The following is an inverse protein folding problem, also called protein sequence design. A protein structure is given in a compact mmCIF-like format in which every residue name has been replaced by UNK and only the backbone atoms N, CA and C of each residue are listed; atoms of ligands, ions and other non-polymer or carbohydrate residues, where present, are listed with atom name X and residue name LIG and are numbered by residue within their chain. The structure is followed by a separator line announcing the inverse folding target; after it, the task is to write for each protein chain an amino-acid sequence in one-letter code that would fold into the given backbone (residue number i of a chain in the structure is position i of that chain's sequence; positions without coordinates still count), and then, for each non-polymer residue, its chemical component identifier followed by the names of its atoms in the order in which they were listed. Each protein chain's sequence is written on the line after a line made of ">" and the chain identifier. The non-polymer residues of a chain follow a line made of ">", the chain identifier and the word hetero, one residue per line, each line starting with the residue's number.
data_IF_616773095501
#
_entry.id   IF_616773095501
#
_cell.length_a   1.000
_cell.length_b   1.000
_cell.length_c   1.000
_cell.angle_alpha   90.00
_cell.angle_beta   90.00
_cell.angle_gamma   90.00
#
_symmetry.space_group_name_H-M   'P 1'
#
loop_
_entity.id
_entity.type
_entity.pdbx_description
1 polymer ?
#
# COMPACT_ATOMS: atom_id res chain seq x y z
N UNK A 1 52.02 27.05 -15.63
CA UNK A 1 50.12 26.88 -15.58
C UNK A 1 49.51 26.38 -16.74
N UNK A 2 49.37 25.09 -16.37
CA UNK A 2 48.40 23.97 -17.58
C UNK A 2 47.28 24.56 -17.42
N UNK A 3 46.80 24.66 -19.29
CA UNK A 3 45.78 24.59 -19.33
C UNK A 3 44.76 23.60 -19.01
N UNK A 4 43.51 23.89 -18.28
CA UNK A 4 42.24 22.41 -17.97
C UNK A 4 41.69 22.55 -19.69
N UNK A 5 42.10 21.15 -20.45
CA UNK A 5 40.93 20.59 -21.37
C UNK A 5 40.04 20.35 -20.25
N UNK A 6 39.09 20.92 -21.74
CA UNK A 6 37.63 20.80 -21.85
C UNK A 6 36.88 19.34 -22.26
N UNK A 7 36.76 19.12 -20.55
CA UNK A 7 36.05 17.72 -20.79
C UNK A 7 34.51 17.60 -20.21
N UNK A 8 33.87 19.22 -20.87
CA UNK A 8 32.63 19.52 -20.53
C UNK A 8 31.59 18.86 -21.91
N UNK A 9 32.06 18.62 -22.43
CA UNK A 9 30.96 18.30 -23.88
C UNK A 9 30.28 17.39 -23.58
N UNK A 10 31.54 16.16 -23.56
CA UNK A 10 30.54 14.76 -23.04
C UNK A 10 29.66 14.77 -22.39
N UNK A 11 29.69 15.29 -21.36
CA UNK A 11 28.45 14.65 -19.98
C UNK A 11 27.00 15.14 -20.36
N UNK A 12 27.10 16.07 -21.23
CA UNK A 12 25.36 16.92 -21.44
C UNK A 12 24.80 15.84 -22.59
N UNK A 13 25.51 14.95 -23.21
CA UNK A 13 25.02 13.98 -23.88
C UNK A 13 24.46 12.89 -23.50
N UNK A 14 24.55 12.63 -22.13
CA UNK A 14 23.49 11.45 -21.57
C UNK A 14 22.49 11.49 -20.27
N UNK A 15 23.14 12.80 -20.15
CA UNK A 15 21.57 13.60 -19.64
C UNK A 15 20.59 13.42 -20.02
N UNK A 16 20.32 14.49 -21.22
CA UNK A 16 19.39 14.35 -22.27
C UNK A 16 19.08 13.19 -22.30
N UNK A 17 19.62 12.33 -23.12
CA UNK A 17 18.63 10.94 -22.95
C UNK A 17 18.10 10.52 -21.65
N UNK A 18 18.71 10.63 -20.56
CA UNK A 18 17.61 9.65 -19.23
C UNK A 18 17.11 10.46 -18.74
N UNK A 19 16.26 11.50 -18.63
CA UNK A 19 15.01 12.08 -18.90
C UNK A 19 14.20 11.63 -19.04
N UNK A 20 13.89 12.39 -20.83
CA UNK A 20 12.96 11.40 -21.72
C UNK A 20 12.63 10.00 -21.30
N UNK A 21 13.54 9.44 -20.83
CA UNK A 21 13.68 7.50 -20.62
C UNK A 21 12.62 7.49 -19.53
N UNK A 22 13.28 8.69 -18.70
CA UNK A 22 12.68 8.06 -16.94
C UNK A 22 10.97 8.63 -17.17
N UNK A 23 11.01 10.01 -17.96
CA UNK A 23 9.71 10.26 -18.63
C UNK A 23 8.63 9.19 -18.77
N UNK A 24 9.30 8.24 -19.50
CA UNK A 24 8.25 7.66 -20.49
C UNK A 24 8.25 6.45 -19.83
N UNK A 25 9.31 6.21 -18.98
CA UNK A 25 9.05 5.15 -17.85
C UNK A 25 7.52 5.33 -16.56
N UNK A 26 8.17 6.75 -16.11
CA UNK A 26 6.23 6.98 -15.64
C UNK A 26 5.17 7.21 -16.32
N UNK A 27 5.02 7.62 -17.58
CA UNK A 27 3.79 7.70 -18.08
C UNK A 27 3.44 6.05 -18.33
N UNK A 28 4.59 5.15 -18.40
CA UNK A 28 4.12 3.70 -18.60
C UNK A 28 3.23 2.92 -17.49
N UNK A 29 4.09 3.65 -16.39
CA UNK A 29 3.37 2.78 -15.31
C UNK A 29 1.74 3.71 -14.77
N UNK A 30 1.94 4.76 -15.11
CA UNK A 30 0.82 5.84 -14.92
C UNK A 30 -0.24 5.34 -15.85
N UNK A 31 -0.09 4.55 -16.76
CA UNK A 31 -1.04 4.51 -18.03
C UNK A 31 -1.72 3.42 -17.59
N UNK A 32 -1.38 2.64 -16.78
CA UNK A 32 -1.67 0.75 -16.49
C UNK A 32 -3.15 1.41 -15.53
N UNK A 33 -2.82 2.41 -14.81
CA UNK A 33 -3.63 2.71 -13.91
C UNK A 33 -5.39 2.76 -14.01
N UNK A 34 -5.95 3.66 -14.97
CA UNK A 34 -7.04 3.70 -15.32
C UNK A 34 -7.65 2.42 -16.15
N UNK A 35 -6.92 1.83 -16.57
CA UNK A 35 -7.35 0.16 -16.55
C UNK A 35 -7.72 -1.23 -16.13
N UNK A 36 -7.01 -0.55 -15.05
CA UNK A 36 -7.22 -1.43 -13.50
C UNK A 36 -7.95 -1.03 -12.56
N UNK A 37 -8.58 -0.06 -12.81
CA UNK A 37 -9.61 0.95 -11.82
C UNK A 37 -11.18 0.67 -12.64
N UNK A 38 -11.11 0.41 -13.84
CA UNK A 38 -12.23 0.62 -14.75
C UNK A 38 -12.28 -1.23 -14.48
N UNK A 39 -11.65 -2.12 -14.45
CA UNK A 39 -11.66 -3.15 -14.32
C UNK A 39 -12.17 -3.68 -12.94
N UNK A 40 -11.74 -3.33 -12.10
CA UNK A 40 -11.80 -3.32 -10.92
C UNK A 40 -13.39 -2.59 -10.44
N UNK A 41 -13.86 -1.37 -10.98
CA UNK A 41 -15.40 -1.03 -10.78
C UNK A 41 -16.47 -2.21 -11.43
N UNK A 42 -15.70 -2.68 -12.51
CA UNK A 42 -16.87 -3.78 -12.98
C UNK A 42 -16.60 -4.99 -12.09
N UNK A 43 -15.78 -5.50 -11.45
CA UNK A 43 -16.08 -6.56 -10.53
C UNK A 43 -17.24 -6.24 -9.51
N UNK A 44 -16.95 -4.95 -9.05
CA UNK A 44 -18.04 -4.52 -8.11
C UNK A 44 -19.50 -4.44 -8.31
N UNK A 45 -19.37 -4.19 -9.71
CA UNK A 45 -20.68 -3.88 -10.66
C UNK A 45 -21.31 -5.12 -10.31
N UNK A 46 -20.64 -6.47 -11.12
CA UNK A 46 -21.13 -7.65 -10.81
C UNK A 46 -21.52 -8.52 -9.58
N UNK A 47 -20.90 -7.69 -8.61
CA UNK A 47 -21.24 -8.05 -7.13
C UNK A 47 -22.66 -7.41 -7.10
N UNK A 48 -22.85 -6.00 -7.29
CA UNK A 48 -24.09 -5.25 -7.20
C UNK A 48 -25.40 -6.40 -7.26
N UNK A 49 -25.47 -6.83 -8.65
CA UNK A 49 -26.67 -7.39 -9.18
C UNK A 49 -27.29 -8.51 -7.98
N UNK A 50 -27.25 -8.41 -6.10
CA UNK A 50 -27.89 -8.78 -5.75
C UNK A 50 -29.29 -7.94 -5.25
N UNK A 51 -30.52 -8.29 -5.24
CA UNK A 51 -31.66 -7.63 -4.96
C UNK A 51 -31.82 -7.09 -3.30
N UNK A 52 -30.84 -6.89 -3.18
CA UNK A 52 -30.02 -6.89 -1.46
C UNK A 52 -28.84 -5.80 -1.47
N UNK A 53 -29.39 -4.81 -0.73
CA UNK A 53 -27.91 -3.54 -0.81
C UNK A 53 -27.16 -4.33 -0.37
N UNK A 54 -25.65 -4.25 -1.30
CA UNK A 54 -24.73 -4.97 -1.42
C UNK A 54 -23.68 -4.60 0.19
N UNK A 55 -24.48 -3.34 0.50
CA UNK A 55 -23.67 -2.92 1.99
C UNK A 55 -24.46 -3.31 2.94
N UNK A 56 -25.71 -3.94 2.86
CA UNK A 56 -26.47 -4.38 4.26
C UNK A 56 -25.86 -5.52 4.61
N UNK A 57 -25.55 -6.41 3.37
CA UNK A 57 -25.45 -7.62 4.23
C UNK A 57 -23.30 -7.55 4.47
N UNK A 58 -23.54 -7.70 6.15
CA UNK A 58 -22.11 -7.68 6.34
C UNK A 58 -21.33 -8.88 5.17
N UNK A 59 -19.99 -8.40 4.57
CA UNK A 59 -19.51 -8.92 3.81
C UNK A 59 -19.16 -10.42 4.65
N UNK A 60 -19.95 -11.84 4.45
CA UNK A 60 -19.51 -13.01 5.21
C UNK A 60 -17.99 -13.65 4.80
N UNK A 61 -17.48 -13.05 3.96
CA UNK A 61 -15.63 -13.66 3.31
C UNK A 61 -14.74 -12.67 3.88
N UNK A 62 -14.99 -11.91 4.68
CA UNK A 62 -13.85 -11.48 6.20
C UNK A 62 -13.75 -11.95 7.44
N UNK A 63 -12.86 -13.26 7.60
CA UNK A 63 -12.30 -13.06 8.46
C UNK A 63 -13.04 -13.31 10.20
N UNK A 64 -14.11 -13.57 10.07
CA UNK A 64 -14.84 -14.27 11.54
C UNK A 64 -13.86 -15.37 12.37
N UNK A 65 -13.28 -14.11 13.47
CA UNK A 65 -12.92 -14.67 14.37
C UNK A 65 -13.54 -15.53 15.23
N UNK A 66 -13.51 -16.58 15.58
CA UNK A 66 -14.69 -17.86 15.45
C UNK A 66 -15.58 -16.99 16.83
N UNK A 67 -16.71 -17.27 16.50
CA UNK A 67 -17.85 -16.71 17.45
C UNK A 67 -17.86 -17.21 19.18
N UNK A 68 -16.89 -18.66 18.62
CA UNK A 68 -17.12 -18.90 20.13
C UNK A 68 -16.12 -19.43 21.10
N UNK A 69 -14.85 -18.07 20.34
CA UNK A 69 -13.77 -18.00 21.22
C UNK A 69 -13.92 -16.94 21.85
N UNK A 70 -14.38 -17.05 23.41
CA UNK A 70 -14.30 -15.93 24.17
C UNK A 70 -14.87 -15.07 24.37
N UNK A 71 -16.12 -15.72 25.75
CA UNK A 71 -17.50 -14.49 25.86
C UNK A 71 -16.95 -13.48 26.82
N UNK A 72 -15.75 -13.86 27.04
CA UNK A 72 -15.10 -12.97 28.43
C UNK A 72 -14.69 -11.07 28.30
N UNK A 73 -14.68 -11.06 26.58
CA UNK A 73 -14.20 -9.44 26.70
C UNK A 73 -14.92 -9.03 25.03
N UNK A 74 -15.28 -7.79 25.26
CA UNK A 74 -16.06 -7.44 24.01
C UNK A 74 -14.89 -6.58 23.13
N UNK A 75 -13.82 -7.10 23.20
CA UNK A 75 -12.45 -6.87 21.85
C UNK A 75 -12.74 -7.01 20.53
N UNK A 76 -13.13 -5.58 19.84
CA UNK A 76 -13.41 -5.39 18.72
C UNK A 76 -12.16 -6.25 18.09
N UNK A 77 -12.78 -7.72 17.28
CA UNK A 77 -12.06 -8.69 16.36
C UNK A 77 -11.85 -7.79 15.11
N UNK A 78 -10.65 -6.94 15.25
CA UNK A 78 -10.00 -6.58 13.54
C UNK A 78 -10.26 -7.87 13.07
N UNK A 79 -10.51 -7.58 11.75
CA UNK A 79 -9.40 -8.76 10.78
C UNK A 79 -8.23 -8.63 10.24
N UNK A 80 -7.65 -9.22 9.59
CA UNK A 80 -6.49 -9.92 9.40
C UNK A 80 -5.81 -8.18 8.41
N UNK A 81 -7.50 -8.44 7.83
CA UNK A 81 -6.87 -7.06 6.23
C UNK A 81 -6.84 -5.90 6.88
N UNK A 82 -7.70 -5.51 8.20
CA UNK A 82 -7.82 -4.18 8.81
C UNK A 82 -6.08 -3.90 9.48
N UNK A 83 -5.78 -5.20 10.23
CA UNK A 83 -4.25 -5.37 10.73
C UNK A 83 -3.03 -4.91 9.77
N UNK A 84 -3.52 -5.93 8.76
CA UNK A 84 -2.41 -5.58 7.37
C UNK A 84 -2.45 -3.82 7.46
N UNK A 85 -3.85 -3.34 6.78
CA UNK A 85 -3.89 -2.03 6.17
C UNK A 85 -3.48 -0.88 7.68
N UNK A 86 -3.98 -0.89 9.04
CA UNK A 86 -2.74 -0.62 9.69
C UNK A 86 -1.55 -0.09 10.03
N UNK A 87 -0.82 -1.88 10.00
CA UNK A 87 0.95 -1.65 9.45
C UNK A 87 1.20 -0.99 8.33
N UNK A 88 0.92 -0.98 7.30
CA UNK A 88 0.10 -0.20 5.97
C UNK A 88 0.32 1.03 6.22
N UNK A 89 -0.40 1.43 6.66
CA UNK A 89 -0.86 3.17 6.81
C UNK A 89 0.23 3.99 7.91
N UNK A 90 0.40 3.04 9.45
CA UNK A 90 1.70 3.25 10.15
C UNK A 90 3.15 3.60 8.94
N UNK A 91 3.41 2.34 8.06
CA UNK A 91 4.64 2.73 7.36
C UNK A 91 4.58 4.45 6.45
N UNK A 92 3.74 4.10 6.21
CA UNK A 92 3.28 5.38 5.07
C UNK A 92 3.46 6.77 5.75
N UNK A 93 2.95 6.48 7.24
CA UNK A 93 3.00 7.95 7.94
C UNK A 93 4.65 8.45 8.57
N UNK A 94 4.97 7.21 8.53
CA UNK A 94 6.64 6.89 8.86
C UNK A 94 7.46 7.34 8.00
N UNK A 95 6.98 7.35 6.69
CA UNK A 95 7.59 7.47 4.96
C UNK A 95 7.18 9.35 5.16
N UNK A 96 6.29 9.34 5.16
CA UNK A 96 6.15 11.04 5.02
C UNK A 96 6.34 11.49 5.87
N UNK A 97 6.74 11.36 7.12
CA UNK A 97 7.34 12.32 7.87
C UNK A 97 8.86 12.23 7.97
N UNK A 98 9.65 11.14 6.92
CA UNK A 98 10.82 11.41 6.81
C UNK A 98 10.88 12.07 5.51
N UNK A 99 10.22 12.07 4.88
CA UNK A 99 9.98 12.41 3.18
C UNK A 99 10.14 13.95 3.67
N UNK A 100 9.21 14.79 4.40
CA UNK A 100 9.04 15.96 4.86
C UNK A 100 9.88 16.79 5.68
N UNK A 101 10.51 15.89 6.72
CA UNK A 101 11.64 16.37 7.42
C UNK A 101 13.01 16.71 6.95
N UNK A 102 13.38 15.56 5.67
CA UNK A 102 14.30 15.43 4.47
C UNK A 102 14.07 16.73 3.90
N UNK A 103 13.07 17.03 3.18
CA UNK A 103 13.04 17.98 2.04
C UNK A 103 12.44 19.35 3.24
N UNK A 104 12.71 19.65 4.50
CA UNK A 104 12.76 20.57 5.40
C UNK A 104 13.88 21.08 5.47
N UNK A 105 14.76 20.26 6.06
CA UNK A 105 16.55 20.13 6.13
C UNK A 105 16.71 20.57 5.08
N UNK A 106 16.60 20.24 3.87
CA UNK A 106 17.19 20.40 2.71
C UNK A 106 16.74 21.98 2.13
N UNK A 107 15.81 22.48 2.09
CA UNK A 107 14.99 23.96 2.32
C UNK A 107 15.92 24.55 2.74
N UNK A 108 16.04 24.32 4.20
CA UNK A 108 17.07 25.28 5.11
C UNK A 108 18.38 25.47 4.54
N UNK A 109 18.90 23.95 4.37
CA UNK A 109 20.07 24.20 3.99
C UNK A 109 20.30 24.69 2.68
N UNK A 110 19.51 25.24 1.68
CA UNK A 110 19.65 25.85 0.53
C UNK A 110 19.36 27.31 0.54
N UNK A 111 19.08 27.86 1.47
CA UNK A 111 18.62 29.49 1.99
C UNK A 111 20.07 30.18 2.80
N UNK A 112 20.67 29.60 3.21
CA UNK A 112 21.86 29.65 4.12
C UNK A 112 23.11 29.90 3.40
N UNK A 113 23.34 30.88 2.76
CA UNK A 113 24.27 31.64 1.77
C UNK A 113 25.60 31.56 2.83
N UNK A 114 25.52 31.65 4.44
CA UNK A 114 26.60 32.04 5.02
C UNK A 114 27.63 30.64 5.79
N UNK A 115 26.60 29.77 5.98
CA UNK A 115 27.00 28.50 6.11
C UNK A 115 27.16 27.56 4.93
N UNK A 116 28.61 27.13 4.53
CA UNK A 116 29.10 26.13 3.53
C UNK A 116 28.69 25.09 4.61
N UNK A 117 27.65 24.27 4.22
CA UNK A 117 27.22 22.96 5.20
C UNK A 117 27.80 21.87 4.51
N UNK A 118 28.26 20.58 5.04
CA UNK A 118 28.89 19.81 4.81
C UNK A 118 28.30 18.99 3.56
N UNK A 119 28.76 19.22 2.39
CA UNK A 119 28.11 18.63 1.57
C UNK A 119 28.12 16.54 1.59
N UNK A 120 28.24 16.24 2.59
CA UNK A 120 27.74 14.92 3.04
C UNK A 120 26.56 14.68 3.95
N UNK A 121 26.16 16.33 4.79
CA UNK A 121 25.61 16.01 5.69
C UNK A 121 23.82 16.29 4.19
N UNK A 122 24.28 17.59 3.55
CA UNK A 122 22.87 17.38 2.13
C UNK A 122 22.88 15.79 1.30
N UNK A 123 23.99 15.19 1.50
CA UNK A 123 23.85 13.88 0.79
C UNK A 123 23.22 12.92 1.36
N UNK A 124 23.45 12.88 3.30
CA UNK A 124 22.45 12.06 3.66
C UNK A 124 21.20 12.55 3.49
N UNK A 125 20.50 13.95 3.62
CA UNK A 125 19.10 13.95 3.57
C UNK A 125 18.98 13.73 2.51
N UNK A 126 19.53 14.21 0.81
CA UNK A 126 18.72 13.79 0.09
C UNK A 126 18.58 12.30 -0.47
N UNK A 127 19.35 11.16 -0.12
CA UNK A 127 19.22 10.32 0.10
C UNK A 127 17.66 9.64 0.96
N UNK A 128 17.90 10.00 2.07
CA UNK A 128 16.70 9.72 2.75
C UNK A 128 15.52 10.42 2.01
N UNK A 129 15.31 11.67 1.38
CA UNK A 129 14.50 12.06 1.07
C UNK A 129 14.23 11.33 -0.15
N UNK A 130 14.96 10.89 -1.35
CA UNK A 130 14.77 10.41 -3.10
C UNK A 130 14.31 8.78 -1.93
N UNK A 131 14.96 8.30 -0.87
CA UNK A 131 14.93 6.70 -0.34
C UNK A 131 12.83 6.92 0.05
N UNK A 132 13.02 7.48 1.01
CA UNK A 132 11.11 7.82 1.45
C UNK A 132 10.36 7.92 0.54
N UNK A 133 10.50 8.85 -0.52
CA UNK A 133 9.49 9.16 -1.51
C UNK A 133 9.30 7.89 -2.36
N UNK A 134 10.24 7.41 -2.70
CA UNK A 134 10.28 5.85 -3.25
C UNK A 134 9.59 4.85 -2.95
N UNK A 135 9.50 4.81 -1.39
CA UNK A 135 9.37 4.20 -0.22
C UNK A 135 7.21 4.22 -0.40
N UNK A 136 6.52 5.43 -0.89
CA UNK A 136 5.56 6.08 -0.05
C UNK A 136 4.77 5.59 -1.16
N UNK A 137 5.51 5.91 -2.88
CA UNK A 137 4.77 5.23 -4.06
C UNK A 137 5.13 4.27 -4.02
N UNK A 138 5.63 3.11 -3.65
CA UNK A 138 5.59 2.23 -3.27
C UNK A 138 4.37 1.47 -2.35
N UNK A 139 4.19 1.47 -1.21
CA UNK A 139 3.40 1.81 -0.84
C UNK A 139 1.73 1.86 -1.04
N UNK A 140 1.96 3.25 -2.19
CA UNK A 140 0.89 3.63 -2.84
C UNK A 140 0.30 2.20 -3.63
N UNK A 141 1.20 2.16 -4.39
CA UNK A 141 1.37 1.14 -5.65
C UNK A 141 0.96 -0.76 -5.13
N UNK A 142 1.36 -0.95 -3.64
CA UNK A 142 1.05 -1.57 -3.04
C UNK A 142 -0.21 -2.03 -2.64
N UNK A 143 -0.77 -0.76 -2.03
CA UNK A 143 -2.22 -0.46 -1.19
C UNK A 143 -3.22 -0.76 -2.03
N UNK A 144 -3.40 0.46 -3.57
CA UNK A 144 -4.15 -0.23 -4.93
C UNK A 144 -4.01 -1.53 -5.28
N UNK A 145 -3.04 -2.13 -5.49
CA UNK A 145 -2.15 -3.53 -6.21
C UNK A 145 -3.28 -4.40 -5.25
N UNK A 146 -3.08 -4.55 -3.90
CA UNK A 146 -3.72 -5.39 -2.92
C UNK A 146 -5.16 -5.43 -2.63
N UNK A 147 -5.51 -4.19 -2.73
CA UNK A 147 -6.98 -3.42 -2.81
C UNK A 147 -8.27 -4.46 -3.83
N UNK A 148 -7.35 -4.81 -4.65
CA UNK A 148 -8.08 -5.00 -5.29
C UNK A 148 -8.10 -6.67 -5.71
N UNK A 149 -7.10 -7.15 -4.88
CA UNK A 149 -7.31 -8.65 -4.34
C UNK A 149 -7.86 -9.17 -3.41
N UNK A 150 -8.60 -10.54 -4.02
CA UNK A 150 -9.57 -11.12 -2.79
C UNK A 150 -8.72 -11.29 -1.35
N UNK A 151 -9.17 -11.57 -0.46
CA UNK A 151 -8.60 -11.99 1.13
C UNK A 151 -7.96 -13.41 0.96
N UNK A 152 -8.80 -14.47 0.52
CA UNK A 152 -8.28 -15.62 -0.04
C UNK A 152 -6.78 -14.71 -0.74
N UNK A 153 -6.97 -14.85 -1.78
CA UNK A 153 -5.79 -14.23 -2.97
C UNK A 153 -4.59 -13.97 -2.06
N UNK A 154 -4.44 -12.89 -1.15
CA UNK A 154 -3.81 -12.08 -0.72
C UNK A 154 -2.75 -13.06 0.44
N UNK A 155 -3.59 -13.72 1.24
CA UNK A 155 -3.45 -14.67 2.16
C UNK A 155 -2.87 -16.03 1.10
N UNK A 156 -2.89 -16.52 0.25
CA UNK A 156 -2.30 -17.79 -0.64
C UNK A 156 -0.95 -17.11 -1.08
N UNK A 157 -1.25 -15.48 -1.40
CA UNK A 157 0.02 -14.53 -2.06
C UNK A 157 0.86 -14.70 -0.42
N UNK A 158 1.10 -14.29 0.30
CA UNK A 158 1.54 -14.34 1.80
C UNK A 158 1.88 -15.99 1.73
N UNK A 159 1.24 -16.66 1.62
CA UNK A 159 1.58 -18.63 1.79
C UNK A 159 2.26 -18.70 0.08
N UNK A 160 2.72 -18.01 -0.35
CA UNK A 160 3.22 -17.98 -1.71
C UNK A 160 2.38 -18.81 -2.89
N UNK A 161 1.45 -19.17 -2.77
CA UNK A 161 0.57 -20.21 -3.54
C UNK A 161 -0.45 -19.52 -4.87
N UNK A 162 0.05 -19.51 -6.22
CA UNK A 162 -0.19 -18.62 -6.72
C UNK A 162 -1.23 -19.49 -7.86
N UNK A 163 -2.79 -19.08 -7.31
CA UNK A 163 -4.16 -19.83 -7.90
C UNK A 163 -4.11 -21.30 -7.86
N UNK A 164 -3.14 -22.64 -8.00
CA UNK A 164 -3.27 -24.08 -7.68
C UNK A 164 -2.28 -24.53 -7.59
N UNK A 165 -1.99 -25.23 -6.37
CA UNK A 165 -1.25 -26.04 -5.72
C UNK A 165 0.16 -26.33 -6.82
N UNK A 166 -0.31 -27.13 -8.12
CA UNK A 166 0.20 -26.84 -9.12
C UNK A 166 1.31 -25.93 -9.28
N UNK A 167 1.59 -24.83 -8.62
CA UNK A 167 2.43 -23.57 -9.41
C UNK A 167 3.21 -22.75 -8.48
N UNK A 168 4.20 -22.98 -7.55
CA UNK A 168 4.98 -22.64 -6.54
C UNK A 168 5.83 -21.44 -7.08
N UNK A 169 5.06 -19.96 -7.19
CA UNK A 169 5.93 -18.76 -7.29
C UNK A 169 6.10 -18.16 -5.74
N UNK A 170 6.96 -19.24 -5.53
CA UNK A 170 6.76 -18.41 -3.65
C UNK A 170 7.22 -17.16 -3.02
N UNK A 171 8.47 -17.17 -3.64
CA UNK A 171 9.94 -16.56 -3.13
C UNK A 171 10.46 -15.31 -3.62
N UNK A 172 9.20 -14.61 -4.83
CA UNK A 172 9.46 -13.05 -5.28
C UNK A 172 8.56 -12.14 -4.48
N UNK A 173 7.63 -12.67 -4.09
CA UNK A 173 5.97 -11.85 -3.67
C UNK A 173 6.64 -11.86 -2.02
N UNK A 174 7.15 -12.57 -1.40
CA UNK A 174 7.56 -12.38 -0.25
C UNK A 174 8.55 -11.24 -0.35
N UNK A 175 9.49 -11.26 -0.89
CA UNK A 175 10.42 -10.10 -0.75
C UNK A 175 9.87 -8.97 -1.42
N UNK A 176 9.07 -9.10 -2.12
CA UNK A 176 8.47 -7.54 -3.20
C UNK A 176 7.44 -7.02 -1.90
N UNK A 177 6.57 -7.61 -0.73
CA UNK A 177 6.43 -7.00 0.26
C UNK A 177 7.08 -6.80 1.68
N UNK A 178 8.25 -7.18 1.68
CA UNK A 178 8.30 -6.60 2.37
C UNK A 178 9.71 -5.30 1.69
N UNK A 179 10.04 -4.73 0.76
CA UNK A 179 10.59 -3.75 0.32
C UNK A 179 9.94 -2.78 0.61
N UNK A 180 9.08 -2.59 0.87
CA UNK A 180 8.52 -1.13 1.72
C UNK A 180 9.32 -1.11 3.26
N UNK A 181 9.25 -1.63 4.08
CA UNK A 181 10.02 -1.75 5.21
C UNK A 181 11.38 -1.79 4.91
N UNK A 182 12.16 -2.45 3.76
CA UNK A 182 13.66 -1.93 4.05
C UNK A 182 14.03 -0.65 3.55
N UNK A 183 13.22 0.32 2.40
CA UNK A 183 13.40 1.22 2.10
C UNK A 183 13.12 2.31 3.16
N UNK A 184 12.39 2.05 4.11
CA UNK A 184 12.02 2.94 5.18
C UNK A 184 13.05 2.85 5.95
N UNK A 185 13.78 1.88 6.58
CA UNK A 185 14.64 1.45 7.48
C UNK A 185 16.28 2.15 6.97
N UNK A 186 16.66 2.15 5.70
CA UNK A 186 17.77 2.49 5.00
C UNK A 186 17.36 4.38 4.91
N UNK A 187 16.25 4.74 4.52
CA UNK A 187 16.01 5.80 4.54
C UNK A 187 15.52 6.47 6.06
N UNK A 188 15.47 6.06 7.11
CA UNK A 188 15.39 6.71 8.39
C UNK A 188 17.52 6.38 9.17
N UNK A 189 18.02 5.41 8.50
CA UNK A 189 19.52 5.51 8.71
C UNK A 189 19.93 6.30 8.05
N UNK A 190 19.63 7.12 6.55
CA UNK A 190 20.16 8.29 6.15
C UNK A 190 19.85 9.28 6.72
N UNK A 191 18.69 9.13 7.00
CA UNK A 191 18.01 10.84 8.19
C UNK A 191 18.76 10.86 9.34
N UNK A 192 19.18 9.90 10.02
CA UNK A 192 19.57 9.81 11.20
C UNK A 192 21.55 10.36 11.16
N UNK A 193 21.83 9.76 9.94
CA UNK A 193 23.45 9.56 9.81
C UNK A 193 23.11 11.21 9.36
N UNK A 194 22.72 11.54 8.84
CA UNK A 194 22.69 12.94 7.96
C UNK A 194 22.43 14.06 9.57
N UNK A 195 21.60 13.86 10.59
CA UNK A 195 21.78 14.58 11.87
C UNK A 195 22.98 14.46 12.82
N UNK A 196 23.73 13.22 12.55
CA UNK A 196 24.76 12.84 12.91
C UNK A 196 26.33 13.61 12.84
N UNK A 197 25.94 13.70 11.26
CA UNK A 197 26.94 14.59 10.58
C UNK A 197 27.02 15.71 10.52
N UNK A 198 26.06 16.50 10.88
CA UNK A 198 25.32 17.72 11.00
C UNK A 198 25.32 18.13 11.95
N UNK A 199 25.47 17.30 13.09
CA UNK A 199 26.51 17.60 14.74
C UNK A 199 27.49 17.59 14.88
N UNK A 200 28.28 16.63 14.55
CA UNK A 200 29.71 16.48 14.55
C UNK A 200 30.58 17.12 13.80
N UNK A 201 30.23 17.28 12.43
CA UNK A 201 30.94 17.99 11.56
C UNK A 201 30.47 19.83 11.77
N UNK A 202 31.63 20.60 12.07
CA UNK A 202 31.19 22.37 12.08
C UNK A 202 31.32 22.50 10.64
N UNK A 203 31.53 24.02 10.76
CA UNK A 203 31.59 24.20 9.19
C UNK A 203 32.67 24.16 8.49
N UNK A 204 32.04 23.48 7.28
CA UNK A 204 32.70 22.54 6.31
C UNK A 204 32.94 22.78 4.99
N UNK A 205 33.43 21.74 3.91
CA UNK A 205 33.15 22.37 2.57
C UNK A 205 31.87 22.32 1.83
N UNK A 206 31.58 23.36 1.34
CA UNK A 206 30.37 23.01 0.50
C UNK A 206 30.38 22.18 -0.55
N UNK A 207 29.03 21.69 -0.66
CA UNK A 207 28.42 21.19 -2.41
C UNK A 207 29.67 21.17 -3.28
N UNK A 208 29.97 22.58 -3.54
CA UNK A 208 30.53 23.29 -5.14
C UNK A 208 31.85 22.54 -4.96
N UNK A 209 32.63 22.17 -3.97
CA UNK A 209 34.03 21.57 -3.93
C UNK A 209 34.01 20.26 -3.99
N UNK A 210 32.78 19.31 -3.79
CA UNK A 210 32.76 18.02 -3.64
C UNK A 210 31.34 17.64 -4.93
N UNK A 211 31.53 18.16 -5.75
CA UNK A 211 29.90 18.23 -6.64
C UNK A 211 30.07 16.61 -6.99
N UNK A 212 31.50 15.78 -7.60
CA UNK A 212 31.04 14.92 -8.04
C UNK A 212 31.24 14.09 -6.99
N UNK A 213 31.52 13.76 -5.77
CA UNK A 213 31.27 13.03 -4.39
C UNK A 213 30.01 13.04 -4.54
N UNK A 214 29.55 14.32 -3.74
CA UNK A 214 27.79 14.12 -3.94
C UNK A 214 26.97 13.59 -5.00
N UNK A 215 27.03 13.77 -5.94
CA UNK A 215 26.55 13.23 -6.98
C UNK A 215 26.44 11.61 -6.78
N UNK A 216 27.69 11.37 -6.54
CA UNK A 216 28.00 9.25 -6.56
C UNK A 216 27.16 8.93 -5.29
N UNK A 217 27.39 9.82 -4.29
CA UNK A 217 26.80 9.28 -2.95
C UNK A 217 25.70 9.19 -2.74
N UNK A 218 24.79 10.16 -3.35
CA UNK A 218 23.54 10.11 -3.78
C UNK A 218 22.47 9.35 -4.59
N UNK A 219 23.21 9.52 -5.84
CA UNK A 219 22.80 8.90 -7.22
C UNK A 219 22.84 7.45 -7.03
N UNK A 220 24.08 6.39 -6.26
CA UNK A 220 23.77 5.41 -6.31
C UNK A 220 22.54 4.46 -5.47
N UNK A 221 22.51 5.06 -4.19
CA UNK A 221 21.46 4.77 -3.38
C UNK A 221 20.18 5.05 -4.13
N UNK A 222 19.55 5.77 -4.55
CA UNK A 222 18.24 6.51 -5.12
C UNK A 222 18.28 5.70 -6.38
N UNK A 223 19.03 5.62 -7.30
CA UNK A 223 18.81 4.96 -8.46
C UNK A 223 19.12 3.20 -8.28
N UNK A 224 19.55 2.48 -7.02
CA UNK A 224 19.22 1.58 -6.89
C UNK A 224 17.59 1.19 -6.34
N UNK A 225 17.40 2.23 -5.16
CA UNK A 225 15.97 1.95 -4.79
C UNK A 225 15.23 2.11 -5.91
N UNK A 226 15.25 3.13 -7.12
CA UNK A 226 14.44 3.13 -7.85
C UNK A 226 14.14 1.83 -9.02
N UNK A 227 15.52 1.40 -9.02
CA UNK A 227 15.84 0.27 -9.96
C UNK A 227 14.70 -1.13 -9.22
N UNK A 228 14.89 -0.95 -8.10
CA UNK A 228 14.39 -2.14 -7.05
C UNK A 228 12.77 -1.73 -7.07
N UNK A 229 12.02 -0.72 -7.20
CA UNK A 229 10.68 -0.16 -7.39
C UNK A 229 10.45 -0.46 -8.31
N UNK A 230 11.50 -0.46 -9.91
CA UNK A 230 10.38 -0.66 -10.92
C UNK A 230 10.44 -2.24 -11.37
N UNK A 231 11.62 -2.94 -10.79
CA UNK A 231 11.76 -4.11 -10.82
C UNK A 231 10.41 -4.64 -9.85
N UNK A 232 10.06 -4.37 -8.44
CA UNK A 232 8.72 -4.56 -7.79
C UNK A 232 7.45 -4.01 -8.21
N UNK A 233 7.26 -3.20 -9.41
CA UNK A 233 5.98 -2.80 -9.92
C UNK A 233 5.98 -4.10 -11.23
N UNK A 234 7.00 -4.21 -11.63
CA UNK A 234 7.38 -4.74 -12.97
C UNK A 234 6.59 -6.39 -12.30
N UNK A 235 6.93 -7.05 -11.31
CA UNK A 235 6.84 -8.16 -10.43
C UNK A 235 5.07 -8.39 -9.76
N UNK A 236 4.77 -7.40 -9.85
CA UNK A 236 3.12 -7.21 -9.27
C UNK A 236 2.45 -7.04 -10.30
N UNK A 237 3.05 -6.83 -11.57
CA UNK A 237 1.85 -6.73 -12.78
C UNK A 237 2.41 -7.97 -13.43
N UNK A 238 2.76 -8.49 -13.75
CA UNK A 238 3.16 -10.20 -13.94
C UNK A 238 2.15 -10.78 -13.33
N UNK A 239 2.29 -10.78 -11.70
CA UNK A 239 1.77 -11.14 -10.74
C UNK A 239 0.22 -11.40 -11.30
N UNK A 240 -0.22 -10.19 -10.90
CA UNK A 240 -2.04 -9.77 -11.79
C UNK A 240 -1.84 -10.33 -12.39
N UNK A 241 -1.51 -10.68 -13.78
CA UNK A 241 -1.73 -10.93 -15.03
C UNK A 241 -1.53 -12.32 -15.24
N UNK A 242 -0.85 -13.15 -13.99
CA UNK A 242 -0.95 -14.65 -14.18
C UNK A 242 -2.05 -14.88 -13.24
N UNK A 243 -2.55 -14.50 -12.76
CA UNK A 243 -3.99 -14.16 -11.43
C UNK A 243 -5.31 -14.17 -12.72
N UNK A 244 -4.90 -13.45 -13.08
CA UNK A 244 -6.41 -13.22 -14.28
C UNK A 244 -6.50 -14.19 -15.00
N UNK A 245 -5.28 -14.53 -16.00
CA UNK A 245 -5.14 -15.48 -16.89
C UNK A 245 -5.19 -16.88 -16.23
N UNK A 246 -4.80 -17.44 -15.31
CA UNK A 246 -5.13 -18.80 -14.69
C UNK A 246 -6.89 -18.70 -14.06
N UNK A 247 -7.66 -17.22 -13.81
CA UNK A 247 -9.10 -17.22 -13.82
C UNK A 247 -9.66 -17.22 -14.51
N UNK A 248 -9.58 -16.99 -15.85
CA UNK A 248 -9.74 -16.94 -17.48
C UNK A 248 -9.73 -18.65 -17.82
N UNK A 249 -8.73 -19.00 -17.17
CA UNK A 249 -8.40 -20.79 -18.31
C UNK A 249 -9.28 -21.75 -17.42
N UNK A 250 -9.42 -21.35 -16.24
CA UNK A 250 -10.28 -22.05 -15.27
C UNK A 250 -12.06 -22.05 -15.71
N UNK A 251 -12.52 -20.74 -15.90
CA UNK A 251 -13.81 -20.63 -16.74
C UNK A 251 -13.99 -21.33 -17.93
N UNK A 252 -12.44 -21.08 -18.73
CA UNK A 252 -13.15 -22.04 -20.13
C UNK A 252 -13.34 -23.35 -20.08
N UNK A 253 -12.01 -24.01 -19.20
CA UNK A 253 -12.47 -25.25 -18.76
C UNK A 253 -13.98 -25.94 -18.36
N UNK A 254 -14.32 -24.98 -17.50
CA UNK A 254 -15.94 -25.75 -16.53
C UNK A 254 -16.39 -25.50 -17.71
N UNK A 255 -16.46 -24.54 -18.83
CA UNK A 255 -17.23 -24.05 -19.52
C UNK A 255 -17.62 -24.80 -20.89
N UNK A 256 -16.56 -25.88 -20.92
CA UNK A 256 -16.42 -27.04 -21.86
C UNK A 256 -16.80 -28.51 -21.63
N UNK A 257 -16.99 -28.58 -20.39
CA UNK A 257 -16.54 -29.93 -19.93
C UNK A 257 -17.91 -30.81 -19.11
N UNK A 258 -19.25 -30.01 -19.24
CA UNK A 258 -20.27 -30.76 -18.80
C UNK A 258 -21.55 -29.98 -19.25
N UNK A 259 -22.87 -30.64 -19.38
CA UNK A 259 -23.95 -30.69 -19.96
C UNK A 259 -24.85 -29.90 -19.38
N UNK A 260 -24.69 -28.42 -18.65
CA UNK A 260 -25.43 -27.61 -18.13
C UNK A 260 -25.62 -27.89 -16.37
N UNK A 261 -25.28 -29.36 -15.98
CA UNK A 261 -25.52 -30.05 -14.93
C UNK A 261 -23.85 -29.58 -13.67
N UNK A 262 -24.20 -28.31 -13.42
CA UNK A 262 -23.69 -27.96 -12.31
C UNK A 262 -23.94 -28.53 -10.89
N UNK A 263 -23.72 -29.57 -10.47
CA UNK A 263 -24.20 -29.90 -9.32
C UNK A 263 -24.01 -28.69 -8.22
N UNK A 264 -24.36 -27.94 -8.07
CA UNK A 264 -24.42 -27.19 -7.21
C UNK A 264 -23.58 -27.27 -5.39
N UNK A 265 -24.23 -29.00 -5.51
CA UNK A 265 -23.68 -29.54 -3.81
C UNK A 265 -22.24 -29.92 -3.88
N UNK A 266 -21.55 -29.49 -5.52
CA UNK A 266 -20.13 -30.03 -5.11
C UNK A 266 -18.73 -28.53 -4.97
N UNK A 267 -19.98 -27.96 -5.11
CA UNK A 267 -18.37 -26.20 -5.66
C UNK A 267 -18.94 -25.49 -3.92
N UNK A 268 -20.32 -25.74 -3.18
CA UNK A 268 -20.27 -25.45 -1.69
C UNK A 268 -20.78 -26.91 -1.27
N UNK A 269 -20.19 -27.54 -0.41
CA UNK A 269 -20.05 -28.52 0.59
C UNK A 269 -21.12 -27.93 1.37
N UNK A 270 -22.69 -27.51 1.21
CA UNK A 270 -23.69 -26.75 1.93
C UNK A 270 -24.05 -27.66 3.78
N UNK A 271 -23.25 -26.66 4.36
CA UNK A 271 -23.09 -27.14 5.70
C UNK A 271 -24.92 -26.71 5.56
N UNK A 272 -25.47 -28.37 5.64
CA UNK A 272 -27.07 -27.86 5.89
C UNK A 272 -27.54 -27.48 6.95
N UNK A 273 -26.60 -27.17 7.99
CA UNK A 273 -27.05 -26.70 9.24
C UNK A 273 -27.16 -25.40 9.61
N UNK A 274 -27.09 -24.34 8.46
CA UNK A 274 -27.15 -22.94 8.88
C UNK A 274 -28.64 -22.21 8.29
N UNK A 275 -29.82 -22.94 7.78
CA UNK A 275 -30.29 -22.37 8.12
C UNK A 275 -31.60 -23.97 8.84
N UNK A 276 -32.02 -23.46 9.93
CA UNK A 276 -32.63 -23.96 10.44
C UNK A 276 -34.23 -24.02 10.01
N UNK A 277 -34.77 -24.95 9.26
CA UNK A 277 -36.58 -24.80 8.85
C UNK A 277 -36.45 -23.81 10.10
N UNK A 278 -37.33 -22.30 10.04
CA UNK A 278 -37.95 -21.62 10.46
C UNK A 278 -39.41 -22.87 9.84
N UNK A 279 -39.79 -23.37 10.59
CA UNK A 279 -41.03 -24.83 11.28
C UNK A 279 -41.79 -23.63 12.14
N UNK A 280 -41.88 -22.66 11.97
CA UNK A 280 -42.96 -22.02 13.04
C UNK A 280 -44.23 -21.95 12.56
N UNK A 281 -44.67 -23.00 12.79
CA UNK A 281 -46.61 -23.05 12.72
C UNK A 281 -46.76 -22.30 14.43
N UNK A 282 -46.65 -21.25 14.51
CA UNK A 282 -46.99 -20.53 15.68
C UNK A 282 -48.50 -19.12 14.72
N UNK A 283 -49.86 -19.50 15.34
CA UNK A 283 -50.82 -18.28 15.09
C UNK A 283 -50.80 -17.64 15.34
N UNK A 284 -50.89 -16.45 14.65
CA UNK A 284 -50.93 -14.88 15.15
C UNK A 284 -51.34 -14.49 16.54
N UNK A 285 -50.19 -13.76 16.91
CA UNK A 285 -50.77 -13.06 18.28
C UNK A 285 -52.22 -11.97 18.15
N UNK A 286 -52.63 -12.40 19.00
CA UNK A 286 -53.65 -11.50 18.86
C UNK A 286 -53.30 -9.80 19.64
N UNK A 287 -53.71 -9.02 18.75
CA UNK A 287 -53.74 -7.78 19.37
C UNK A 287 -54.87 -7.41 20.47
N UNK A 288 -53.47 -6.99 21.41
CA UNK A 288 -54.01 -6.64 23.02
C UNK A 288 -53.22 -5.20 23.14
N UNK A 289 -54.23 -4.38 23.29
CA UNK A 289 -54.00 -2.62 23.69
C UNK A 289 -52.79 -3.33 24.75
N UNK A 290 -52.21 -1.89 24.91
CA UNK A 290 -51.46 -1.62 25.93
C UNK A 290 -51.04 -0.26 25.34
N UNK A 291 -51.78 0.70 25.98
CA UNK A 291 -51.40 2.22 26.77
C UNK A 291 -50.26 2.50 27.02
N UNK A 292 -49.72 3.54 26.76
CA UNK A 292 -49.23 4.62 27.08
C UNK A 292 -48.07 4.45 28.79
N UNK A 293 -46.78 4.56 28.05
CA UNK A 293 -45.85 5.70 29.11
C UNK A 293 -44.86 5.69 28.85
N UNK A 294 -44.52 7.28 29.40
CA UNK A 294 -43.66 8.26 30.07
C UNK A 294 -42.52 8.38 28.90
N UNK A 295 -42.63 9.51 28.39
CA UNK A 295 -40.96 10.33 27.91
C UNK A 295 -40.50 10.25 29.51
N UNK A 296 -38.82 10.40 29.50
CA UNK A 296 -38.19 10.91 30.60
C UNK A 296 -37.06 11.22 29.65
N UNK A 297 -36.21 12.36 29.51
CA UNK A 297 -35.64 13.40 29.34
C UNK A 297 -34.11 12.89 29.98
N UNK A 298 -32.72 13.47 29.27
CA UNK A 298 -32.08 14.25 29.84
C UNK A 298 -30.38 13.45 29.96
N UNK A 299 -29.67 14.20 29.38
CA UNK A 299 -28.11 13.99 29.51
C UNK A 299 -27.56 14.92 28.30
N UNK A 300 -27.26 15.90 28.41
CA UNK A 300 -26.36 17.11 28.76
C UNK A 300 -24.83 16.41 28.03
N UNK A 301 -24.62 17.55 26.78
CA UNK A 301 -23.77 17.44 25.93
C UNK A 301 -22.67 18.46 25.99
N UNK A 302 -21.77 18.31 26.63
CA UNK A 302 -21.09 20.04 26.94
C UNK A 302 -20.02 20.78 26.21
N UNK A 303 -20.27 21.42 25.83
CA UNK A 303 -19.05 22.25 24.64
C UNK A 303 -17.45 22.44 25.44
N UNK A 304 -16.77 22.16 24.26
CA UNK A 304 -15.47 22.28 24.57
C UNK A 304 -14.68 23.66 24.28
N UNK A 305 -14.46 24.46 25.42
CA UNK A 305 -14.00 26.02 25.41
C UNK A 305 -13.12 26.04 24.22
N UNK A 306 -13.22 27.55 23.77
CA UNK A 306 -12.46 28.10 22.95
C UNK A 306 -10.88 28.62 24.16
N UNK A 307 -9.85 28.17 23.43
CA UNK A 307 -8.40 28.50 24.06
C UNK A 307 -8.14 29.49 22.99
N UNK A 308 -8.26 30.83 23.38
CA UNK A 308 -7.04 31.90 22.99
C UNK A 308 -6.32 32.20 23.47
N UNK A 309 -5.00 31.88 22.74
CA UNK A 309 -3.52 32.82 23.03
C UNK A 309 -3.22 33.62 22.95
N UNK A 310 -2.95 34.43 23.55
CA UNK A 310 -2.43 35.55 23.67
C UNK A 310 -0.95 35.47 22.92
#
# INVERSE_FOLDING_TARGET
>A
MPESKDTSKKDRGCIGFIVPVLWFLVCLFTLGFPAKYRERLRLFEDLVCLDHEPWALRPSFSDRGDPLSDKSEPGSLKTMRQKQQEEWDRLNIAMSVITATSAAALAIEATSDRTHIYWLVTAFYSIAFGLSLEGVILITYMTISAGGSSDEAITRLARGVLVSTEYQMVKPTAFIMALPAIVATYSSISLLLGLVTMVVAGPGQGVDMQNMAYIRVTMIPVGMGFLLLCIAIVLCEIGNWTEIWGRRRRRARFSRGDDGRINVNEIYPHSSSCCPKLRATTPPPQLSDRTDSSFTKRSDYSDPETVTTK
#
